data_IF_312980019466
#
_entry.id   IF_312980019466
#
_cell.length_a   1.000
_cell.length_b   1.000
_cell.length_c   1.000
_cell.angle_alpha   90.00
_cell.angle_beta   90.00
_cell.angle_gamma   90.00
#
_symmetry.space_group_name_H-M   'P 1'
#
loop_
_entity.id
_entity.type
_entity.pdbx_description
1 polymer ?
#
# COMPACT_ATOMS: atom_id res chain seq x y z
N UNK A 1 5.98 -24.51 20.33
CA UNK A 1 6.70 -23.09 19.17
C UNK A 1 6.40 -23.76 17.88
N UNK A 2 5.29 -22.81 17.17
CA UNK A 2 5.27 -22.81 15.91
C UNK A 2 6.55 -22.69 14.91
N UNK A 3 6.93 -23.28 13.88
CA UNK A 3 8.07 -22.80 13.13
C UNK A 3 7.43 -22.20 11.70
N UNK A 4 8.05 -21.39 10.71
CA UNK A 4 7.92 -20.89 9.54
C UNK A 4 9.21 -20.69 8.78
N UNK A 5 8.99 -21.57 7.72
CA UNK A 5 10.69 -21.00 6.93
C UNK A 5 10.45 -19.74 6.09
N UNK A 6 11.48 -19.45 6.37
CA UNK A 6 11.77 -18.17 5.74
C UNK A 6 11.81 -18.37 4.18
N UNK A 7 11.45 -19.84 3.65
CA UNK A 7 11.60 -20.08 2.51
C UNK A 7 10.02 -19.58 2.09
N UNK A 8 9.09 -19.93 2.87
CA UNK A 8 7.43 -19.46 2.83
C UNK A 8 7.57 -18.40 3.02
N UNK A 9 7.81 -18.01 3.67
CA UNK A 9 7.62 -16.43 3.54
C UNK A 9 8.02 -15.44 2.35
N UNK A 10 9.33 -16.19 1.78
CA UNK A 10 9.33 -15.34 -0.12
C UNK A 10 8.56 -16.04 -0.76
N UNK A 11 8.20 -17.03 -0.76
CA UNK A 11 7.24 -17.37 -2.11
C UNK A 11 5.56 -16.89 -1.55
N UNK A 12 5.05 -16.42 -0.04
CA UNK A 12 3.81 -15.59 -0.03
C UNK A 12 4.06 -14.38 -0.18
N UNK A 13 5.36 -13.26 -0.32
CA UNK A 13 5.74 -12.25 -0.37
C UNK A 13 5.34 -11.86 -1.87
N UNK A 14 6.37 -12.33 -2.59
CA UNK A 14 5.92 -12.71 -4.19
C UNK A 14 5.22 -12.80 -4.39
N UNK A 15 4.04 -13.69 -4.10
CA UNK A 15 2.77 -13.92 -4.63
C UNK A 15 1.71 -12.72 -4.13
N UNK A 16 1.86 -11.86 -3.09
CA UNK A 16 0.98 -11.18 -2.56
C UNK A 16 1.51 -9.89 -3.26
N UNK A 17 2.48 -9.53 -3.68
CA UNK A 17 3.51 -8.32 -4.28
C UNK A 17 1.97 -8.14 -5.97
N UNK A 18 2.43 -9.53 -6.39
CA UNK A 18 1.83 -9.80 -7.52
C UNK A 18 0.26 -9.25 -7.62
N UNK A 19 -0.58 -10.37 -6.46
CA UNK A 19 -1.45 -10.26 -6.46
C UNK A 19 -2.32 -8.63 -5.94
N UNK A 20 -1.79 -7.97 -5.01
CA UNK A 20 -1.98 -6.76 -4.64
C UNK A 20 -1.82 -5.57 -5.63
N UNK A 21 -1.27 -5.60 -6.57
CA UNK A 21 -0.90 -5.00 -7.71
C UNK A 21 -2.13 -5.20 -9.08
N UNK A 22 -2.98 -6.94 -8.52
CA UNK A 22 -3.26 -6.64 -9.63
C UNK A 22 -4.79 -7.14 -9.53
N UNK A 23 -5.30 -7.55 -8.44
CA UNK A 23 -6.59 -7.25 -7.96
C UNK A 23 -7.26 -6.14 -6.70
N UNK A 24 -8.03 -5.65 -7.13
CA UNK A 24 -8.89 -4.68 -6.07
C UNK A 24 -9.53 -5.45 -5.11
N UNK A 25 -9.53 -5.02 -3.51
CA UNK A 25 -10.15 -5.60 -2.83
C UNK A 25 -11.52 -5.15 -2.83
N UNK A 26 -13.05 -6.65 -2.65
CA UNK A 26 -14.11 -5.82 -3.08
C UNK A 26 -14.54 -4.90 -2.41
N UNK A 27 -14.46 -4.53 -1.20
CA UNK A 27 -14.96 -3.52 -0.70
C UNK A 27 -14.32 -2.30 -1.25
N UNK A 28 -13.48 -1.74 -2.10
CA UNK A 28 -13.27 -0.73 -3.04
C UNK A 28 -13.89 -0.81 -4.55
N UNK A 29 -13.99 -2.44 -4.90
CA UNK A 29 -14.79 -2.50 -6.37
C UNK A 29 -16.23 -1.65 -5.65
N UNK A 30 -16.73 -1.99 -4.54
CA UNK A 30 -18.24 -1.66 -4.56
C UNK A 30 -17.99 -0.24 -4.29
N UNK A 31 -17.49 0.44 -3.80
CA UNK A 31 -17.49 1.53 -3.71
C UNK A 31 -17.13 2.13 -4.82
N UNK A 32 -16.30 1.94 -5.78
CA UNK A 32 -15.92 2.31 -7.12
C UNK A 32 -17.62 2.73 -7.86
N UNK A 33 -18.47 0.99 -7.75
CA UNK A 33 -19.41 0.89 -8.72
C UNK A 33 -20.58 1.63 -8.31
N UNK A 34 -20.46 2.21 -6.51
CA UNK A 34 -21.58 3.08 -5.85
C UNK A 34 -21.41 4.68 -6.65
N UNK A 35 -20.07 4.59 -6.57
CA UNK A 35 -19.87 6.51 -6.62
C UNK A 35 -19.93 6.29 -8.66
N UNK A 36 -19.59 5.58 -9.04
CA UNK A 36 -20.48 5.52 -10.86
C UNK A 36 -21.42 5.64 -10.59
N UNK A 37 -22.55 5.56 -9.94
CA UNK A 37 -24.09 4.92 -10.59
C UNK A 37 -24.39 6.82 -9.43
N UNK A 38 -23.98 6.87 -8.22
CA UNK A 38 -24.34 8.66 -7.57
C UNK A 38 -23.70 9.36 -8.31
N UNK A 39 -22.68 9.17 -9.38
CA UNK A 39 -21.75 10.52 -9.66
C UNK A 39 -23.00 11.69 -10.65
N UNK A 40 -23.57 13.08 -10.44
CA UNK A 40 -24.19 13.47 -11.34
C UNK A 40 -23.60 14.12 -12.76
N UNK A 41 -22.40 14.47 -12.75
CA UNK A 41 -21.58 14.91 -13.71
C UNK A 41 -20.76 13.82 -14.35
N UNK A 42 -21.54 14.02 -15.72
CA UNK A 42 -21.65 13.01 -16.65
C UNK A 42 -19.70 12.26 -17.13
N UNK A 43 -18.76 13.14 -17.07
CA UNK A 43 -17.31 13.51 -17.66
C UNK A 43 -17.15 12.51 -16.17
N UNK A 44 -17.42 12.95 -14.76
CA UNK A 44 -16.68 12.22 -13.85
C UNK A 44 -17.47 10.65 -13.97
N UNK A 45 -18.39 10.37 -14.46
CA UNK A 45 -19.18 9.32 -14.20
C UNK A 45 -18.59 8.43 -15.14
N UNK A 46 -18.23 8.83 -16.79
CA UNK A 46 -17.71 8.39 -17.68
C UNK A 46 -16.20 7.78 -17.01
N UNK A 47 -15.39 8.78 -16.38
CA UNK A 47 -13.71 8.25 -15.59
C UNK A 47 -14.14 7.47 -15.13
N UNK A 48 -14.90 7.45 -13.90
CA UNK A 48 -15.73 5.99 -13.38
C UNK A 48 -16.01 5.40 -14.15
N UNK A 49 -16.43 4.85 -14.71
CA UNK A 49 -16.33 3.58 -15.89
C UNK A 49 -15.38 3.12 -16.68
N UNK A 50 -14.57 4.38 -16.77
CA UNK A 50 -13.38 3.71 -17.10
C UNK A 50 -12.47 2.59 -16.14
N UNK A 51 -11.78 3.58 -15.05
CA UNK A 51 -11.85 3.14 -13.72
C UNK A 51 -11.97 1.60 -13.44
N UNK A 52 -13.61 1.55 -13.61
CA UNK A 52 -13.75 -0.13 -13.35
C UNK A 52 -13.85 -0.91 -14.48
N UNK A 53 -13.74 -0.52 -15.97
CA UNK A 53 -13.43 -1.67 -16.57
C UNK A 53 -11.85 -1.72 -16.96
N UNK A 54 -11.36 -1.07 -16.48
CA UNK A 54 -9.49 -0.92 -16.37
C UNK A 54 -9.24 -2.25 -15.09
N UNK A 55 -9.66 -2.11 -13.88
CA UNK A 55 -9.78 -2.58 -12.68
C UNK A 55 -10.03 -4.50 -13.29
N UNK A 56 -11.08 -4.33 -14.12
CA UNK A 56 -12.10 -5.85 -14.65
C UNK A 56 -10.46 -6.53 -15.37
N UNK A 57 -10.16 -5.45 -16.63
CA UNK A 57 -9.07 -5.70 -17.49
C UNK A 57 -7.98 -6.63 -16.69
N UNK A 58 -7.67 -5.56 -16.00
CA UNK A 58 -6.09 -5.93 -15.07
C UNK A 58 -6.58 -7.39 -14.27
N UNK A 59 -7.49 -7.49 -13.30
CA UNK A 59 -8.15 -9.25 -13.02
C UNK A 59 -7.58 -10.11 -13.89
N UNK A 60 -8.73 -9.80 -15.06
CA UNK A 60 -8.87 -11.00 -16.31
C UNK A 60 -7.66 -10.97 -16.49
N UNK A 61 -6.38 -10.36 -16.91
CA UNK A 61 -5.71 -10.51 -17.82
C UNK A 61 -4.39 -10.90 -16.65
N UNK A 62 -4.33 -10.48 -15.51
CA UNK A 62 -3.36 -10.79 -14.17
C UNK A 62 -2.53 -9.77 -14.70
N UNK A 63 -2.67 -8.77 -14.81
CA UNK A 63 -1.60 -7.30 -15.13
C UNK A 63 -1.73 -6.04 -13.74
N UNK A 64 -0.95 -5.30 -13.67
CA UNK A 64 -1.51 -4.59 -12.85
C UNK A 64 -2.03 -3.16 -13.11
N UNK A 65 -3.11 -3.09 -12.14
CA UNK A 65 -4.32 -2.01 -12.15
C UNK A 65 -3.70 -1.00 -12.53
N UNK A 66 -2.36 -0.39 -12.35
CA UNK A 66 -1.75 1.18 -12.61
C UNK A 66 -0.05 0.79 -13.02
N UNK A 67 0.04 2.02 -13.92
CA UNK A 67 1.49 1.84 -13.91
C UNK A 67 2.63 2.23 -12.43
N UNK A 68 2.40 2.56 -11.77
CA UNK A 68 2.56 3.20 -10.12
C UNK A 68 2.12 1.62 -9.82
N UNK A 69 3.39 0.37 -9.48
CA UNK A 69 3.22 -0.48 -8.19
C UNK A 69 3.70 0.19 -7.13
N UNK A 70 4.00 1.08 -7.23
CA UNK A 70 4.79 1.52 -6.45
C UNK A 70 5.97 0.94 -5.00
N UNK A 71 6.10 1.38 -4.09
CA UNK A 71 7.26 0.32 -2.89
C UNK A 71 5.80 -0.80 -1.82
N UNK A 72 6.76 -1.90 -1.56
CA UNK A 72 6.38 -2.73 -1.11
C UNK A 72 6.16 -2.37 0.47
N UNK A 73 4.99 -2.18 1.00
CA UNK A 73 4.70 -2.15 2.26
C UNK A 73 4.28 -3.53 3.14
N UNK A 74 5.11 -4.02 3.83
CA UNK A 74 4.98 -5.29 4.57
C UNK A 74 4.75 -5.24 5.86
N UNK A 75 3.77 -5.67 6.35
CA UNK A 75 2.59 -5.55 7.70
C UNK A 75 2.65 -7.26 7.85
N UNK A 76 3.57 -7.52 9.05
CA UNK A 76 3.61 -8.24 9.81
C UNK A 76 3.01 -8.97 11.22
N UNK A 77 1.97 -9.57 11.62
CA UNK A 77 1.77 -9.97 12.60
C UNK A 77 2.44 -11.14 13.04
N UNK A 78 3.74 -11.07 14.44
CA UNK A 78 4.04 -12.51 14.60
C UNK A 78 3.65 -12.99 15.93
N UNK A 79 3.13 -14.13 16.41
CA UNK A 79 3.07 -14.54 17.37
C UNK A 79 4.19 -14.77 18.30
N UNK A 80 4.08 -14.93 19.88
CA UNK A 80 5.17 -14.89 20.61
C UNK A 80 5.83 -16.15 20.91
N UNK A 81 4.86 -17.27 20.51
CA UNK A 81 5.34 -18.52 20.18
C UNK A 81 5.72 -18.67 18.80
N UNK A 82 5.88 -18.43 18.29
CA UNK A 82 6.45 -18.28 16.11
C UNK A 82 8.04 -18.48 16.35
N UNK A 83 8.33 -19.47 15.74
CA UNK A 83 10.20 -19.04 15.20
C UNK A 83 10.17 -19.08 14.09
N UNK A 84 10.66 -18.31 13.21
CA UNK A 84 11.20 -18.38 11.82
C UNK A 84 12.31 -18.73 11.59
N UNK A 85 12.62 -20.25 11.13
CA UNK A 85 13.77 -20.64 10.66
C UNK A 85 14.33 -19.73 9.59
N UNK A 86 15.22 -19.30 9.81
CA UNK A 86 16.24 -18.36 8.57
C UNK A 86 16.24 -16.88 8.95
N UNK A 87 16.45 -16.04 7.67
CA UNK A 87 16.58 -14.58 7.89
C UNK A 87 15.01 -14.09 7.72
N UNK A 88 14.13 -13.57 8.51
CA UNK A 88 13.22 -12.73 8.11
C UNK A 88 13.13 -11.60 7.00
N UNK A 89 13.80 -10.81 7.47
CA UNK A 89 14.26 -9.67 6.47
C UNK A 89 14.47 -9.31 5.00
N UNK A 90 15.64 -10.72 4.86
CA UNK A 90 16.22 -11.46 3.99
C UNK A 90 14.56 -11.69 2.97
N UNK A 91 14.27 -12.72 3.28
CA UNK A 91 13.17 -13.86 3.01
C UNK A 91 11.91 -12.64 2.25
N UNK A 92 12.18 -11.79 3.22
CA UNK A 92 10.99 -10.94 2.48
C UNK A 92 11.20 -9.67 1.75
N UNK A 93 12.57 -9.03 1.37
CA UNK A 93 13.43 -8.46 0.36
C UNK A 93 13.38 -9.15 -0.60
N UNK A 94 13.66 -10.67 -0.41
CA UNK A 94 13.93 -11.34 -1.43
C UNK A 94 12.80 -12.32 -2.38
N UNK A 95 11.59 -12.04 -1.44
CA UNK A 95 9.71 -12.00 -1.96
C UNK A 95 9.38 -11.27 -3.09
N UNK A 96 9.72 -9.34 -2.44
CA UNK A 96 9.63 -8.40 -3.22
C UNK A 96 10.74 -8.20 -4.57
N UNK A 97 12.06 -8.74 -4.36
CA UNK A 97 12.67 -9.32 -5.69
C UNK A 97 12.01 -9.62 -7.03
N UNK A 98 11.49 -11.05 -6.17
CA UNK A 98 10.67 -11.92 -7.28
C UNK A 98 9.38 -11.66 -7.75
N UNK A 99 8.86 -10.62 -6.85
CA UNK A 99 7.33 -10.31 -7.07
C UNK A 99 7.76 -9.47 -8.06
N UNK A 100 8.52 -8.33 -8.16
CA UNK A 100 8.30 -7.07 -8.65
C UNK A 100 9.21 -7.66 -10.27
N UNK A 101 10.51 -8.66 -10.29
CA UNK A 101 10.53 -8.99 -11.39
C UNK A 101 9.65 -9.72 -12.37
N UNK A 102 9.22 -10.98 -11.76
CA UNK A 102 7.88 -12.01 -12.40
C UNK A 102 6.88 -11.15 -12.69
N UNK A 103 6.33 -10.55 -12.00
CA UNK A 103 4.89 -10.07 -12.26
C UNK A 103 5.13 -8.46 -13.21
N UNK A 104 6.56 -8.43 -13.78
CA UNK A 104 6.52 -7.18 -14.45
C UNK A 104 6.19 -5.97 -14.02
N UNK A 105 6.45 -5.89 -12.27
CA UNK A 105 5.80 -4.46 -11.85
C UNK A 105 7.07 -3.17 -11.95
N UNK A 106 6.86 -2.02 -11.95
CA UNK A 106 7.74 -0.97 -11.84
C UNK A 106 8.77 -0.72 -10.93
N UNK A 107 9.59 -1.17 -11.18
CA UNK A 107 10.61 -1.25 -9.97
C UNK A 107 11.46 0.42 -9.90
N UNK A 108 10.80 0.73 -8.51
CA UNK A 108 10.77 2.38 -8.46
C UNK A 108 11.66 3.10 -7.26
N UNK A 109 11.90 2.35 -6.49
CA UNK A 109 12.97 2.04 -4.99
C UNK A 109 14.36 2.74 -5.97
N UNK A 110 14.91 4.19 -5.09
CA UNK A 110 16.16 4.79 -5.25
C UNK A 110 16.68 3.91 -4.15
N UNK A 111 18.53 4.26 -4.22
CA UNK A 111 19.06 4.14 -2.80
C UNK A 111 19.23 5.28 -2.02
N UNK A 112 19.20 6.30 -2.29
CA UNK A 112 19.28 7.41 -2.00
C UNK A 112 17.94 8.53 -2.58
N UNK A 113 17.77 9.58 -1.82
CA UNK A 113 16.61 10.29 -2.08
C UNK A 113 17.14 11.76 -2.60
N UNK A 114 18.52 11.57 -3.10
CA UNK A 114 19.30 13.12 -3.50
C UNK A 114 20.11 12.43 -4.44
N UNK A 115 20.64 11.33 -4.34
CA UNK A 115 21.40 10.76 -5.43
C UNK A 115 20.52 9.18 -5.75
N UNK A 116 19.45 9.48 -6.72
CA UNK A 116 18.56 8.65 -7.10
C UNK A 116 18.94 7.88 -8.39
N UNK A 117 19.82 7.13 -7.60
CA UNK A 117 20.28 5.66 -8.43
C UNK A 117 19.32 4.35 -8.30
N UNK A 118 18.26 4.03 -8.63
CA UNK A 118 17.98 2.70 -8.91
C UNK A 118 17.97 1.70 -8.15
N UNK A 119 17.66 0.83 -7.17
CA UNK A 119 17.85 0.01 -6.78
C UNK A 119 17.93 -1.26 -7.65
N UNK A 120 16.96 -0.90 -8.78
CA UNK A 120 16.80 -2.22 -10.10
C UNK A 120 16.38 -3.69 -9.58
N UNK A 121 15.55 -3.41 -8.22
CA UNK A 121 14.74 -4.63 -7.84
C UNK A 121 13.65 -4.30 -6.83
N UNK A 122 13.13 -3.06 -6.55
CA UNK A 122 12.61 -2.31 -5.91
C UNK A 122 12.73 -2.69 -4.37
N UNK A 123 13.65 -3.00 -4.14
CA UNK A 123 14.20 -3.01 -2.31
C UNK A 123 14.96 -1.84 -2.00
N UNK A 124 15.15 -1.78 -0.66
CA UNK A 124 14.46 -2.71 0.30
C UNK A 124 12.40 -2.12 0.55
N UNK A 125 11.83 -3.01 1.06
CA UNK A 125 10.72 -3.43 1.42
C UNK A 125 10.30 -2.45 2.52
N UNK A 126 9.21 -1.69 2.88
CA UNK A 126 9.35 -1.04 3.71
C UNK A 126 8.54 -1.90 5.28
N UNK A 127 9.21 -2.91 6.08
CA UNK A 127 8.69 -3.53 6.64
C UNK A 127 8.20 -3.12 8.14
N UNK A 128 6.82 -3.32 8.28
CA UNK A 128 6.70 -3.44 9.54
C UNK A 128 6.16 -4.58 10.88
N UNK A 129 7.04 -4.04 11.76
CA UNK A 129 6.75 -5.95 12.56
C UNK A 129 5.66 -5.62 13.88
N UNK A 130 4.64 -5.87 14.26
CA UNK A 130 3.81 -6.31 15.37
C UNK A 130 3.89 -7.76 16.16
N UNK A 131 4.54 -7.61 17.17
CA UNK A 131 4.64 -9.06 17.82
C UNK A 131 2.90 -8.94 18.71
N UNK A 132 2.69 -10.19 18.51
CA UNK A 132 1.46 -10.70 19.31
C UNK A 132 1.50 -11.75 19.87
N UNK A 133 0.17 -12.17 20.95
CA UNK A 133 0.45 -13.52 22.28
C UNK A 133 0.16 -14.33 21.08
N UNK A 134 0.24 -15.38 21.26
CA UNK A 134 0.29 -16.74 20.42
C UNK A 134 1.22 -17.42 19.70
N UNK A 135 0.64 -18.22 18.51
CA UNK A 135 1.43 -18.94 17.91
C UNK A 135 0.34 -18.40 16.08
N UNK A 136 0.27 -17.57 16.21
CA UNK A 136 -0.74 -16.67 15.05
C UNK A 136 0.72 -16.01 14.21
N UNK A 137 0.84 -15.93 12.65
CA UNK A 137 1.80 -15.39 11.71
C UNK A 137 0.56 -14.80 10.61
N UNK A 138 0.79 -13.72 10.51
CA UNK A 138 0.07 -12.56 9.28
C UNK A 138 0.89 -11.87 8.63
N UNK A 139 0.45 -11.90 7.19
CA UNK A 139 1.37 -11.25 6.71
C UNK A 139 0.35 -10.57 5.68
N UNK A 140 0.88 -9.45 5.24
CA UNK A 140 0.07 -8.38 4.58
C UNK A 140 0.39 -7.40 4.07
N UNK A 141 0.74 -7.41 2.25
CA UNK A 141 1.66 -6.56 1.30
C UNK A 141 0.27 -5.36 0.91
N UNK A 142 1.01 -3.99 1.01
CA UNK A 142 0.68 -2.95 0.44
C UNK A 142 1.19 -2.66 -0.32
N UNK A 143 1.51 -2.38 -1.76
CA UNK A 143 1.93 -1.86 -2.78
C UNK A 143 1.44 -0.08 -2.36
N UNK A 144 2.16 1.06 -1.96
CA UNK A 144 1.94 1.99 -1.86
C UNK A 144 2.77 3.24 -2.87
N UNK A 145 2.08 3.55 -3.82
CA UNK A 145 2.18 4.49 -4.58
C UNK A 145 2.85 5.91 -4.28
N UNK A 146 4.38 6.51 -4.81
CA UNK A 146 5.00 7.29 -4.68
C UNK A 146 4.24 8.87 -4.46
N UNK A 147 3.36 8.84 -5.95
CA UNK A 147 2.45 10.05 -6.08
C UNK A 147 1.01 10.18 -4.98
N UNK A 148 0.59 9.09 -4.15
CA UNK A 148 -0.04 10.06 -3.58
C UNK A 148 0.94 10.01 -1.67
N UNK A 149 1.77 8.79 -1.66
CA UNK A 149 2.88 9.59 -0.42
C UNK A 149 2.91 10.50 -0.74
N UNK A 150 3.57 10.75 -1.51
CA UNK A 150 4.27 12.74 -1.46
C UNK A 150 2.90 13.71 -0.95
N UNK A 151 1.49 13.39 -1.21
CA UNK A 151 0.26 13.58 -0.39
C UNK A 151 0.33 14.02 0.84
N UNK A 152 1.34 12.97 1.12
CA UNK A 152 0.85 12.90 2.93
C UNK A 152 1.46 13.69 3.75
N UNK A 153 1.24 14.32 5.04
CA UNK A 153 1.04 15.40 5.53
C UNK A 153 1.07 15.14 7.21
N UNK A 154 1.44 15.58 7.85
CA UNK A 154 1.90 15.68 9.53
C UNK A 154 1.60 17.06 10.18
N UNK A 155 1.11 16.97 10.76
CA UNK A 155 0.62 18.37 11.81
C UNK A 155 1.42 18.17 13.20
N UNK A 156 1.13 18.73 14.15
CA UNK A 156 1.07 18.87 15.52
C UNK A 156 0.46 20.13 15.61
N UNK A 157 -1.28 19.57 16.30
CA UNK A 157 -2.17 20.23 16.78
C UNK A 157 -2.22 20.63 18.42
N UNK A 158 -2.70 21.62 18.96
CA UNK A 158 -2.55 21.97 19.81
C UNK A 158 -3.53 21.79 20.59
N UNK A 159 -3.73 21.09 21.87
CA UNK A 159 -5.08 20.78 22.55
C UNK A 159 -6.37 22.07 22.17
N UNK A 160 -6.07 22.87 22.40
CA UNK A 160 -7.17 24.36 21.74
C UNK A 160 -7.73 23.96 20.39
N UNK A 161 -7.19 23.60 19.64
CA UNK A 161 -7.78 23.48 18.32
C UNK A 161 -8.96 22.20 17.96
N UNK A 162 -9.33 21.68 19.27
CA UNK A 162 -9.74 20.37 19.64
C UNK A 162 -10.70 19.67 18.46
N UNK A 163 -11.47 19.47 18.30
CA UNK A 163 -11.93 18.28 17.09
C UNK A 163 -12.29 19.20 15.69
N UNK A 164 -12.38 20.41 15.97
CA UNK A 164 -12.51 21.21 14.54
C UNK A 164 -10.93 21.66 13.74
N UNK A 165 -9.93 21.66 14.66
CA UNK A 165 -8.51 21.72 14.17
C UNK A 165 -8.47 20.58 13.19
N UNK A 166 -8.63 19.02 13.55
CA UNK A 166 -8.35 17.70 13.34
C UNK A 166 -9.21 18.19 11.85
N UNK A 167 -10.66 18.09 11.85
CA UNK A 167 -11.07 17.87 10.44
C UNK A 167 -10.52 18.96 9.81
N UNK A 168 -10.29 20.47 10.19
CA UNK A 168 -10.21 21.29 9.18
C UNK A 168 -8.91 21.42 8.29
N UNK A 169 -7.65 20.37 9.32
CA UNK A 169 -6.26 19.98 8.97
C UNK A 169 -6.61 18.62 7.64
N UNK A 170 -7.34 17.88 7.70
CA UNK A 170 -8.12 16.41 6.91
C UNK A 170 -8.50 17.16 5.99
N UNK A 171 -9.32 18.11 5.97
CA UNK A 171 -10.11 18.83 4.76
C UNK A 171 -8.71 19.67 3.84
N UNK A 172 -7.80 20.64 4.85
CA UNK A 172 -6.76 21.35 3.95
C UNK A 172 -5.80 20.17 3.09
N UNK A 173 -5.13 19.02 3.86
CA UNK A 173 -4.59 18.14 3.13
C UNK A 173 -5.11 17.51 1.77
N UNK A 174 -6.76 17.14 1.65
CA UNK A 174 -7.27 16.88 0.71
C UNK A 174 -7.36 18.12 -0.65
N UNK A 175 -7.76 18.99 0.08
CA UNK A 175 -7.28 20.51 -0.98
C UNK A 175 -6.48 20.21 -1.38
N UNK A 176 -5.35 20.36 -1.19
CA UNK A 176 -4.46 20.73 -1.43
C UNK A 176 -3.33 19.98 -1.94
N UNK A 177 -3.51 18.64 -1.59
CA UNK A 177 -3.39 17.16 -2.91
C UNK A 177 -3.94 17.56 -3.90
N UNK A 178 -5.08 17.92 -4.53
CA UNK A 178 -5.64 18.08 -5.13
C UNK A 178 -5.82 16.63 -6.24
N UNK A 179 -5.35 16.81 -7.73
CA UNK A 179 -5.42 16.00 -8.65
C UNK A 179 -4.22 14.51 -8.77
N UNK A 180 -3.16 15.08 -7.79
CA UNK A 180 -1.42 14.69 -7.28
C UNK A 180 -1.84 13.03 -7.20
N UNK A 181 -2.86 13.03 -5.97
CA UNK A 181 -3.15 11.36 -5.65
C UNK A 181 -3.75 10.40 -6.40
N UNK A 182 -3.80 10.87 -7.79
CA UNK A 182 -4.72 10.25 -8.75
C UNK A 182 -6.23 9.42 -8.68
N UNK A 183 -7.07 10.22 -7.94
CA UNK A 183 -8.60 10.30 -7.58
C UNK A 183 -9.20 8.98 -8.14
N UNK A 184 -9.98 8.23 -8.02
CA UNK A 184 -10.54 8.28 -6.38
C UNK A 184 -9.57 8.14 -5.27
N UNK A 185 -9.23 8.35 -4.48
CA UNK A 185 -8.64 8.56 -3.49
C UNK A 185 -8.79 7.60 -1.97
N UNK A 186 -8.48 6.81 -1.40
CA UNK A 186 -8.45 6.75 0.11
C UNK A 186 -7.47 7.35 1.36
N UNK A 187 -8.23 8.33 1.84
CA UNK A 187 -7.46 8.90 2.71
C UNK A 187 -7.68 8.21 4.14
N UNK A 188 -6.18 8.05 4.46
CA UNK A 188 -5.96 7.42 6.34
C UNK A 188 -5.68 8.64 6.79
N UNK A 189 -6.05 8.39 7.59
CA UNK A 189 -5.59 9.48 8.78
C UNK A 189 -5.20 8.98 10.54
N UNK A 190 -4.07 9.45 11.12
CA UNK A 190 -3.71 8.73 12.15
C UNK A 190 -3.83 9.74 13.28
N UNK A 191 -4.46 9.82 14.52
CA UNK A 191 -4.89 10.71 15.59
C UNK A 191 -4.34 10.65 16.40
N UNK A 192 -3.10 11.08 17.25
CA UNK A 192 -2.51 10.95 18.38
C UNK A 192 -1.01 10.37 18.24
N UNK A 193 -0.26 9.81 19.48
CA UNK A 193 1.32 8.88 19.02
C UNK A 193 2.04 9.92 18.97
N UNK A 194 3.03 9.36 18.34
CA UNK A 194 4.44 10.43 18.37
C UNK A 194 4.59 10.71 17.01
N UNK A 195 5.69 11.57 16.90
CA UNK A 195 6.01 11.75 15.52
C UNK A 195 6.80 10.82 14.25
N UNK A 196 7.21 9.60 14.79
CA UNK A 196 7.61 8.10 14.63
C UNK A 196 6.58 6.97 14.22
N UNK A 197 5.24 7.76 14.90
CA UNK A 197 4.28 6.54 15.21
C UNK A 197 2.98 7.09 15.87
#
# INVERSE_FOLDING_TARGET
>A
MREINAKDITAQVKRLCMEANSYLPEDIKEKINASEQAEPWALAKNILGIIRENYLIAEDAYVPVCQDTGVACVFMEIGQDVHVVGNLEEAVNEGVRQGYTEGCLRKSVVRDPLDRVNTTDNTPAMIYYDIVPGDGFKLTVAPKGFGSENMSQIKMLKPSDGLQGVKDFILKVVEDAGPNPCPPIVVGVGIGGTFDK
#
